data_IF_169389076108
#
_entry.id   IF_169389076108
#
_cell.length_a   1.000
_cell.length_b   1.000
_cell.length_c   1.000
_cell.angle_alpha   90.00
_cell.angle_beta   90.00
_cell.angle_gamma   90.00
#
_symmetry.space_group_name_H-M   'P 1'
#
loop_
_entity.id
_entity.type
_entity.pdbx_description
1 polymer ?
#
# COMPACT_ATOMS: atom_id res chain seq x y z
N UNK A 1 31.49 -16.81 12.39
CA UNK A 1 29.95 -16.14 12.99
C UNK A 1 28.58 -16.26 11.75
N UNK A 2 28.01 -16.72 12.90
CA UNK A 2 26.27 -16.72 11.87
C UNK A 2 25.83 -15.75 11.08
N UNK A 3 25.88 -15.82 9.78
CA UNK A 3 24.92 -14.72 8.73
C UNK A 3 23.32 -15.24 9.28
N UNK A 4 22.51 -13.95 8.55
CA UNK A 4 21.36 -13.38 8.43
C UNK A 4 20.54 -14.40 7.14
N UNK A 5 19.85 -14.64 7.08
CA UNK A 5 18.84 -15.39 5.72
C UNK A 5 17.53 -14.85 6.22
N UNK A 6 16.63 -14.14 5.47
CA UNK A 6 15.43 -13.93 5.09
C UNK A 6 15.16 -14.11 4.01
N UNK A 7 13.47 -14.60 4.26
CA UNK A 7 12.62 -14.14 2.77
C UNK A 7 10.88 -13.46 3.80
N UNK A 8 11.00 -12.08 3.65
CA UNK A 8 10.06 -11.30 4.40
C UNK A 8 8.95 -10.96 3.38
N UNK A 9 8.02 -11.41 2.69
CA UNK A 9 7.13 -10.97 1.71
C UNK A 9 5.84 -10.71 2.63
N UNK A 10 5.69 -9.25 2.43
CA UNK A 10 4.60 -8.46 3.11
C UNK A 10 3.76 -7.80 2.08
N UNK A 11 2.56 -7.65 1.59
CA UNK A 11 1.58 -6.30 1.21
C UNK A 11 1.14 -5.83 1.80
N UNK A 12 1.37 -4.42 1.72
CA UNK A 12 0.86 -3.15 2.30
C UNK A 12 -1.02 -2.79 1.20
N UNK A 13 -1.56 -2.40 2.44
CA UNK A 13 -2.58 -1.55 1.93
C UNK A 13 -2.82 -0.47 3.23
N UNK A 14 -2.92 0.65 2.16
CA UNK A 14 -3.51 1.69 2.67
C UNK A 14 -4.08 2.82 2.08
N UNK A 15 -5.23 3.65 3.01
CA UNK A 15 -6.21 4.75 1.92
C UNK A 15 -5.47 6.04 2.01
N UNK A 16 -6.08 6.73 1.07
CA UNK A 16 -6.05 8.49 0.94
C UNK A 16 -6.74 8.85 2.17
N UNK A 17 -6.76 9.57 2.33
CA UNK A 17 -7.58 10.68 3.89
C UNK A 17 -8.44 11.77 2.84
N UNK A 18 -9.64 11.76 3.33
CA UNK A 18 -10.79 12.55 2.62
C UNK A 18 -10.91 11.95 1.03
N UNK A 19 -12.04 13.05 1.10
CA UNK A 19 -12.85 12.44 -0.66
C UNK A 19 -12.00 13.45 -1.79
N UNK A 20 -11.30 14.78 -1.14
CA UNK A 20 -10.92 15.36 -2.34
C UNK A 20 -9.75 15.06 -2.99
N UNK A 21 -8.62 14.08 -2.33
CA UNK A 21 -7.36 13.94 -2.39
C UNK A 21 -7.29 12.53 -3.18
N UNK A 22 -8.17 12.30 -4.32
CA UNK A 22 -7.80 11.53 -5.23
C UNK A 22 -6.65 11.05 -6.41
N UNK A 23 -6.29 9.81 -6.23
CA UNK A 23 -4.80 9.32 -6.80
C UNK A 23 -5.55 9.62 -8.49
N UNK A 24 -4.92 10.32 -9.62
CA UNK A 24 -5.50 10.19 -10.94
C UNK A 24 -4.67 9.72 -11.58
N UNK A 25 -4.36 8.81 -12.81
CA UNK A 25 -4.21 8.19 -13.77
C UNK A 25 -3.09 9.09 -14.25
N UNK A 26 -3.28 10.38 -14.30
CA UNK A 26 -2.30 11.57 -14.71
C UNK A 26 -0.92 11.56 -14.33
N UNK A 27 -0.59 11.37 -12.58
CA UNK A 27 0.14 11.18 -11.89
C UNK A 27 0.41 10.03 -11.13
N UNK A 28 -0.32 9.04 -11.63
CA UNK A 28 -0.37 7.55 -10.21
C UNK A 28 1.08 6.92 -10.93
N UNK A 29 1.93 6.86 -12.52
CA UNK A 29 2.40 6.22 -12.21
C UNK A 29 3.85 6.50 -12.01
N UNK A 30 4.06 8.57 -11.70
CA UNK A 30 5.01 9.00 -11.12
C UNK A 30 4.71 8.72 -9.83
N UNK A 31 4.03 8.66 -8.94
CA UNK A 31 3.70 8.52 -7.56
C UNK A 31 4.24 7.15 -7.68
N UNK A 32 3.89 5.98 -7.67
CA UNK A 32 4.52 4.61 -7.69
C UNK A 32 5.41 4.32 -8.07
N UNK A 33 6.35 5.30 -8.84
CA UNK A 33 7.61 5.76 -9.22
C UNK A 33 8.53 6.23 -8.30
N UNK A 34 7.79 7.06 -7.09
CA UNK A 34 8.43 7.79 -5.78
C UNK A 34 8.18 6.97 -4.87
N UNK A 35 6.98 6.11 -4.74
CA UNK A 35 6.69 5.19 -3.32
C UNK A 35 8.26 3.95 -3.30
N UNK A 36 8.19 3.05 -4.76
CA UNK A 36 9.25 2.57 -5.15
C UNK A 36 10.72 2.95 -4.89
N UNK A 37 10.55 3.86 -5.02
CA UNK A 37 12.29 4.90 -5.03
C UNK A 37 12.66 4.80 -3.32
N UNK A 38 11.69 5.26 -2.50
CA UNK A 38 11.63 5.48 -1.30
C UNK A 38 11.29 3.87 -0.47
N UNK A 39 10.89 3.08 -0.96
CA UNK A 39 10.91 1.37 -0.72
C UNK A 39 12.29 0.91 -0.68
N UNK A 40 12.95 1.39 -1.90
CA UNK A 40 14.45 0.70 -2.26
C UNK A 40 15.29 1.38 -1.49
N UNK A 41 15.24 2.87 -1.16
CA UNK A 41 15.86 3.57 0.31
C UNK A 41 16.09 2.78 1.02
N UNK A 42 14.67 2.04 1.92
CA UNK A 42 15.08 0.96 3.10
C UNK A 42 15.65 0.03 2.82
N UNK A 43 15.80 -0.60 1.97
CA UNK A 43 16.56 -1.86 1.50
C UNK A 43 15.50 -2.76 1.09
N UNK A 44 14.49 -2.26 0.81
CA UNK A 44 13.41 -3.22 0.93
C UNK A 44 13.23 -3.01 -0.96
N UNK A 45 12.58 -4.72 -1.21
CA UNK A 45 12.47 -4.46 -3.20
C UNK A 45 10.85 -4.71 -2.80
N UNK A 46 10.27 -3.72 -3.68
CA UNK A 46 9.12 -3.76 -4.79
C UNK A 46 8.81 -4.89 -5.56
N UNK A 47 7.67 -6.02 -5.65
CA UNK A 47 7.56 -6.46 -6.50
C UNK A 47 6.27 -5.84 -7.37
N UNK A 48 5.14 -5.64 -6.55
CA UNK A 48 4.47 -5.21 -7.56
C UNK A 48 3.96 -3.49 -6.64
N UNK A 49 3.00 -2.69 -7.57
CA UNK A 49 2.24 -1.75 -6.76
C UNK A 49 1.35 -1.53 -7.87
N UNK A 50 -0.20 -0.61 -7.30
CA UNK A 50 -0.41 -0.34 -7.60
C UNK A 50 -1.51 1.01 -6.87
N UNK A 51 -1.76 2.17 -7.25
CA UNK A 51 -2.12 3.20 -6.63
C UNK A 51 -3.89 2.82 -7.05
N UNK A 52 -4.68 2.60 -6.43
CA UNK A 52 -6.27 2.97 -6.98
C UNK A 52 -6.27 3.82 -6.35
N UNK A 53 -7.58 5.08 -7.11
CA UNK A 53 -7.98 6.59 -6.84
C UNK A 53 -7.89 6.77 -5.27
N UNK A 54 -8.48 5.84 -4.76
CA UNK A 54 -8.66 5.96 -3.28
C UNK A 54 -7.61 5.24 -1.81
N UNK A 55 -6.70 4.37 -2.50
CA UNK A 55 -5.91 3.48 -1.85
C UNK A 55 -5.03 2.78 -2.49
N UNK A 56 -4.10 2.12 -2.13
CA UNK A 56 -2.69 1.42 -2.45
C UNK A 56 -2.48 0.19 -1.98
N UNK A 57 -2.38 -0.45 -2.84
CA UNK A 57 -1.46 -2.31 -2.73
C UNK A 57 -0.55 -1.70 -3.39
N UNK A 58 0.27 -2.03 -2.63
CA UNK A 58 2.39 -2.66 -2.29
C UNK A 58 2.67 -3.78 -1.96
N UNK A 59 2.92 -4.88 -2.87
CA UNK A 59 4.15 -6.00 -2.19
C UNK A 59 5.33 -5.76 -2.49
N UNK A 60 6.23 -6.19 -0.95
CA UNK A 60 7.78 -5.76 -1.00
C UNK A 60 8.18 -7.08 -0.04
N UNK A 61 8.95 -7.50 -0.45
CA UNK A 61 10.26 -7.94 0.45
C UNK A 61 11.28 -7.21 1.23
N UNK A 62 10.91 -7.60 2.37
CA UNK A 62 11.34 -6.26 3.32
C UNK A 62 12.85 -6.91 4.06
N UNK A 63 13.22 -6.02 4.03
CA UNK A 63 14.40 -5.95 5.05
C UNK A 63 14.50 -6.21 6.58
N UNK A 64 14.99 -7.00 7.15
CA UNK A 64 14.92 -7.67 8.60
C UNK A 64 14.99 -6.38 9.68
N UNK A 65 15.68 -4.99 9.23
CA UNK A 65 16.19 -4.24 9.93
C UNK A 65 15.14 -3.33 10.18
N UNK A 66 14.11 -3.20 8.90
CA UNK A 66 12.90 -2.22 9.27
C UNK A 66 11.48 -2.60 9.72
N UNK A 67 10.85 -2.25 10.62
CA UNK A 67 9.65 -2.92 10.85
C UNK A 67 8.69 -1.99 10.04
N UNK A 68 7.28 -2.89 9.79
CA UNK A 68 6.45 -2.52 9.13
C UNK A 68 5.88 -0.87 9.35
N UNK A 69 5.70 -0.75 10.62
CA UNK A 69 5.19 0.49 11.12
C UNK A 69 6.10 1.92 10.07
N UNK A 70 7.79 0.89 10.51
CA UNK A 70 8.44 2.55 10.19
C UNK A 70 8.29 2.48 8.49
N UNK A 71 8.51 1.55 7.92
CA UNK A 71 8.48 1.46 6.40
C UNK A 71 7.18 2.24 5.52
N UNK A 72 6.36 2.05 6.54
CA UNK A 72 5.07 2.52 6.19
C UNK A 72 4.92 3.61 6.37
N UNK A 73 5.34 4.58 7.32
CA UNK A 73 5.60 5.58 7.52
C UNK A 73 6.59 6.36 6.70
N UNK A 74 7.74 5.70 6.39
CA UNK A 74 8.68 6.94 5.47
C UNK A 74 8.13 6.30 4.04
N UNK A 75 6.84 5.59 3.51
CA UNK A 75 6.28 5.16 1.80
C UNK A 75 5.34 6.50 2.11
N UNK A 76 4.26 6.61 3.17
CA UNK A 76 3.23 7.68 3.29
C UNK A 76 3.68 9.23 3.38
N UNK A 77 4.63 9.48 4.22
CA UNK A 77 4.91 10.62 4.73
C UNK A 77 6.07 11.37 3.37
N UNK A 78 6.55 10.19 3.01
CA UNK A 78 7.67 10.91 1.87
C UNK A 78 6.74 11.41 0.61
N UNK A 79 6.00 10.29 0.19
CA UNK A 79 4.98 10.28 -1.30
C UNK A 79 4.29 11.34 -0.95
N UNK A 80 3.71 11.46 0.45
CA UNK A 80 2.65 12.66 0.75
C UNK A 80 3.11 14.17 0.48
N UNK A 81 4.36 14.25 0.96
CA UNK A 81 5.47 15.68 1.10
C UNK A 81 5.71 15.50 -0.83
N UNK A 82 6.29 15.12 -1.61
CA UNK A 82 6.35 15.08 -2.73
C UNK A 82 4.69 15.02 -3.69
N UNK A 83 3.96 14.62 -3.13
CA UNK A 83 2.50 14.91 -4.31
C UNK A 83 1.78 15.90 -4.13
N UNK A 84 2.60 16.73 -2.45
CA UNK A 84 1.81 18.05 -2.52
C UNK A 84 2.95 19.25 -3.13
N UNK A 85 4.00 19.10 -3.04
CA UNK A 85 4.94 20.07 -3.85
C UNK A 85 4.75 19.79 -4.95
N UNK A 86 4.44 18.96 -5.51
CA UNK A 86 3.67 18.65 -7.25
C UNK A 86 2.36 19.85 -7.52
N UNK A 87 1.77 20.01 -6.39
CA UNK A 87 0.49 20.58 -6.76
C UNK A 87 -0.46 19.93 -7.71
N UNK A 88 -0.58 18.76 -7.79
CA UNK A 88 -1.44 17.89 -8.42
C UNK A 88 -2.68 17.84 -8.42
N UNK A 89 -2.98 17.80 -7.10
CA UNK A 89 -4.08 17.88 -6.26
C UNK A 89 -4.55 19.45 -5.36
N UNK A 90 -5.75 19.47 -5.59
CA UNK A 90 -6.07 20.87 -5.02
C UNK A 90 -6.38 20.84 -3.26
N UNK A 91 -5.52 21.58 -2.74
CA UNK A 91 -5.28 21.53 -1.55
C UNK A 91 -4.02 20.12 -0.51
N UNK A 92 -4.29 19.72 0.44
CA UNK A 92 -3.13 19.01 1.20
C UNK A 92 -3.43 17.64 0.98
N UNK A 93 -2.98 16.88 0.34
CA UNK A 93 -2.59 15.53 0.47
C UNK A 93 -2.58 14.63 1.59
N UNK A 94 -2.92 13.41 1.57
CA UNK A 94 -2.08 12.93 2.62
C UNK A 94 -2.87 11.53 3.12
N UNK A 95 -2.32 10.61 3.43
CA UNK A 95 -2.47 9.20 3.56
C UNK A 95 -3.29 9.09 5.13
N UNK A 96 -4.25 8.39 5.19
CA UNK A 96 -4.79 7.72 6.67
C UNK A 96 -3.95 7.18 7.48
N UNK A 97 -4.02 6.93 8.81
CA UNK A 97 -2.56 7.23 9.39
C UNK A 97 -2.51 5.40 9.86
N UNK A 98 -3.53 4.46 9.21
CA UNK A 98 -3.70 2.89 9.36
C UNK A 98 -3.22 2.51 8.03
N UNK A 99 -2.46 1.34 8.16
CA UNK A 99 -2.68 0.52 7.07
C UNK A 99 -2.93 -1.00 7.35
N UNK A 100 -3.44 -1.82 6.63
CA UNK A 100 -3.45 -3.51 6.64
C UNK A 100 -1.70 -3.97 6.07
N UNK A 101 -1.13 -4.75 6.59
CA UNK A 101 -0.10 -5.90 6.51
C UNK A 101 -0.58 -7.07 6.29
N UNK A 102 0.05 -8.04 5.11
CA UNK A 102 -0.36 -9.41 4.71
C UNK A 102 1.08 -10.07 4.80
N UNK A 103 1.40 -11.12 5.04
CA UNK A 103 2.58 -11.60 5.15
C UNK A 103 2.22 -13.20 3.62
N UNK A 104 3.17 -13.01 3.15
CA UNK A 104 2.98 -14.23 1.88
C UNK A 104 4.17 -15.13 2.08
N UNK A 105 4.07 -16.18 1.78
CA UNK A 105 4.56 -17.74 1.26
C UNK A 105 5.25 -17.40 -0.24
N UNK A 106 6.76 -17.78 -0.66
CA UNK A 106 7.72 -18.00 -1.60
C UNK A 106 6.64 -17.96 -2.70
N UNK A 107 5.78 -19.44 -2.48
CA UNK A 107 4.85 -19.66 -3.31
C UNK A 107 3.67 -18.48 -4.24
N UNK A 108 3.41 -17.85 -3.03
CA UNK A 108 2.22 -16.99 -3.30
C UNK A 108 2.40 -15.94 -4.37
N UNK A 109 3.74 -15.34 -4.79
CA UNK A 109 4.27 -14.15 -4.90
C UNK A 109 3.79 -13.94 -6.50
N UNK A 110 3.83 -14.66 -7.26
CA UNK A 110 3.04 -14.64 -8.93
C UNK A 110 1.77 -14.29 -8.87
N UNK A 111 0.85 -14.71 -8.07
CA UNK A 111 -0.22 -14.36 -7.48
C UNK A 111 -0.40 -13.11 -6.84
N UNK A 112 0.21 -12.98 -6.38
CA UNK A 112 -0.02 -11.90 -5.33
C UNK A 112 -0.12 -10.30 -6.64
N UNK A 113 1.22 -10.96 -6.83
CA UNK A 113 1.60 -9.85 -7.98
C UNK A 113 0.78 -9.68 -9.44
N UNK A 114 0.36 -10.82 -9.37
CA UNK A 114 -1.29 -10.47 -11.00
C UNK A 114 -2.13 -10.19 -9.96
N UNK A 115 -2.46 -10.07 -9.02
CA UNK A 115 -3.44 -9.39 -8.01
C UNK A 115 -3.75 -8.52 -7.98
N UNK A 116 -2.53 -7.66 -7.17
CA UNK A 116 -2.20 -6.42 -7.48
C UNK A 116 -2.35 -5.66 -8.67
N UNK A 117 -1.30 -6.35 -9.76
CA UNK A 117 -1.01 -4.83 -11.13
C UNK A 117 -2.99 -4.93 -12.00
N UNK A 118 -3.53 -5.81 -11.47
CA UNK A 118 -5.08 -6.18 -11.93
C UNK A 118 -6.28 -5.22 -11.01
N UNK A 119 -5.49 -4.74 -10.25
CA UNK A 119 -6.35 -4.06 -9.11
C UNK A 119 -7.39 -2.57 -10.17
N UNK A 120 -7.17 -2.14 -11.47
CA UNK A 120 -8.36 -1.27 -11.98
C UNK A 120 -9.32 -2.38 -12.48
N UNK A 121 -9.46 -3.95 -12.98
CA UNK A 121 -10.22 -4.65 -13.15
C UNK A 121 -11.18 -5.21 -11.82
N UNK A 122 -9.94 -5.64 -10.70
CA UNK A 122 -10.84 -5.99 -9.55
C UNK A 122 -12.00 -5.09 -9.10
N UNK A 123 -11.57 -3.74 -9.37
CA UNK A 123 -11.97 -2.53 -8.46
C UNK A 123 -13.51 -2.53 -9.49
N UNK A 124 -14.07 -2.88 -10.61
CA UNK A 124 -15.36 -2.95 -11.45
C UNK A 124 -16.11 -3.84 -11.03
N UNK A 125 -15.82 -4.61 -9.79
CA UNK A 125 -16.77 -5.37 -9.38
C UNK A 125 -16.92 -5.69 -7.84
N UNK A 126 -15.67 -5.03 -7.10
CA UNK A 126 -15.58 -5.01 -5.94
C UNK A 126 -15.02 -3.67 -5.21
N UNK A 127 -15.52 -3.01 -4.50
CA UNK A 127 -15.38 -1.99 -3.67
C UNK A 127 -14.24 -2.19 -2.57
N UNK A 128 -13.30 -0.89 -2.49
CA UNK A 128 -11.85 -1.24 -1.51
C UNK A 128 -12.66 -1.45 -0.66
N UNK A 129 -13.67 -1.57 -0.06
CA UNK A 129 -14.09 -2.04 1.56
C UNK A 129 -14.67 -3.38 1.91
N UNK A 130 -15.33 -3.87 0.89
CA UNK A 130 -15.55 -5.12 0.60
C UNK A 130 -13.83 -5.94 0.72
N UNK A 131 -13.10 -5.59 -0.19
CA UNK A 131 -11.89 -6.04 -0.07
C UNK A 131 -10.83 -6.02 0.96
N UNK A 132 -11.19 -4.86 1.26
CA UNK A 132 -10.41 -4.93 2.44
C UNK A 132 -11.02 -5.61 3.96
N UNK A 133 -12.38 -5.67 4.03
CA UNK A 133 -12.94 -6.80 4.57
C UNK A 133 -12.64 -7.87 4.57
N UNK A 134 -12.36 -8.38 3.14
CA UNK A 134 -12.07 -10.32 3.15
C UNK A 134 -10.89 -10.03 3.36
N UNK A 135 -9.29 -9.05 2.99
CA UNK A 135 -8.22 -9.37 3.14
C UNK A 135 -8.21 -9.94 4.68
N UNK A 136 -8.83 -8.46 5.93
CA UNK A 136 -8.67 -8.83 6.72
C UNK A 136 -9.06 -10.50 7.14
N UNK A 137 -10.38 -10.51 6.92
CA UNK A 137 -11.54 -12.38 7.51
C UNK A 137 -10.11 -13.03 6.55
N UNK A 138 -9.68 -13.44 5.57
CA UNK A 138 -8.47 -14.27 5.34
C UNK A 138 -7.27 -14.46 5.85
N UNK A 139 -6.90 -13.07 6.78
CA UNK A 139 -5.75 -13.29 7.44
C UNK A 139 -5.73 -13.48 8.54
N UNK A 140 -7.21 -13.53 9.03
CA UNK A 140 -7.64 -13.93 10.06
C UNK A 140 -6.95 -12.88 11.25
N UNK A 141 -7.03 -11.39 10.87
CA UNK A 141 -6.86 -10.24 11.55
C UNK A 141 -7.99 -9.97 12.68
N UNK A 142 -7.59 -9.65 13.97
CA UNK A 142 -8.57 -9.34 14.66
C UNK A 142 -8.83 -8.03 14.40
N UNK A 143 -9.89 -7.27 14.05
CA UNK A 143 -10.18 -5.57 13.79
C UNK A 143 -11.86 -5.25 14.95
N UNK A 144 -11.77 -4.07 15.42
CA UNK A 144 -12.86 -3.37 15.34
C UNK A 144 -13.77 -2.67 14.17
N UNK A 145 -14.59 -3.08 13.82
CA UNK A 145 -15.03 -1.86 12.57
C UNK A 145 -15.43 -0.70 12.68
N UNK A 146 -15.12 -0.28 13.71
CA UNK A 146 -15.14 0.76 14.14
C UNK A 146 -13.99 1.90 14.17
N UNK A 147 -13.12 1.23 13.95
CA UNK A 147 -11.37 1.49 13.83
C UNK A 147 -11.12 1.05 12.40
N UNK A 148 -11.55 0.78 11.34
CA UNK A 148 -11.55 1.00 9.79
C UNK A 148 -11.05 2.29 9.19
N UNK A 149 -10.91 1.96 7.99
CA UNK A 149 -10.64 3.14 7.51
C UNK A 149 -11.96 4.14 7.82
N UNK A 150 -12.20 5.72 7.27
CA UNK A 150 -12.92 6.39 6.67
C UNK A 150 -13.50 5.97 5.63
N UNK A 151 -14.38 4.65 5.67
CA UNK A 151 -15.29 4.72 4.47
C UNK A 151 -16.22 5.66 3.87
N UNK A 152 -15.48 6.35 2.55
CA UNK A 152 -16.53 7.28 2.08
C UNK A 152 -17.28 6.74 0.86
N UNK A 153 -18.84 6.78 1.32
CA UNK A 153 -19.82 6.55 0.53
C UNK A 153 -19.91 7.89 -1.11
#
# INVERSE_FOLDING_TARGET
MANTYTQLYTQFVFSVKGRENLIKERFRDELEKVICGIVTNQKCKTYAIYCNPDHTHIFIGMHPTISPSKLMEQVKSGSSKWLNEKKYIRGKFSWQDGFGAFTYSKSHIDNVVKYVLNQPEHHKKQSFKEEYLLLLEKFDVNYNPKYLFEWYN
#
